data_IF_113312080937
#
_entry.id   IF_113312080937
#
_cell.length_a   1.000
_cell.length_b   1.000
_cell.length_c   1.000
_cell.angle_alpha   90.00
_cell.angle_beta   90.00
_cell.angle_gamma   90.00
#
_symmetry.space_group_name_H-M   'P 1'
#
loop_
_entity.id
_entity.type
_entity.pdbx_description
1 polymer ?
#
# COMPACT_ATOMS: atom_id res chain seq x y z
N UNK A 1 -3.91 -5.13 -5.43
CA UNK A 1 -3.77 -6.29 -6.46
C UNK A 1 -2.69 -7.28 -5.25
N UNK A 2 -3.37 -8.44 -5.05
CA UNK A 2 -2.58 -9.52 -4.15
C UNK A 2 -1.66 -10.24 -4.99
N UNK A 3 -0.43 -10.13 -4.95
CA UNK A 3 1.00 -10.84 -5.57
C UNK A 3 1.40 -11.83 -5.41
N UNK A 4 1.55 -12.31 -4.37
CA UNK A 4 1.53 -13.73 -3.68
C UNK A 4 0.70 -13.98 -2.88
N UNK A 5 0.73 -15.06 -1.87
CA UNK A 5 0.05 -15.30 -0.89
C UNK A 5 0.50 -14.97 0.39
N UNK A 6 0.43 -14.65 1.13
CA UNK A 6 0.74 -14.48 2.70
C UNK A 6 0.77 -15.21 3.43
N UNK A 7 2.04 -15.63 4.17
CA UNK A 7 1.70 -16.77 5.08
C UNK A 7 1.35 -16.45 6.59
N UNK A 8 0.98 -17.26 7.52
CA UNK A 8 0.85 -16.84 9.04
C UNK A 8 1.69 -16.00 9.85
N UNK A 9 2.35 -14.65 9.13
CA UNK A 9 3.06 -13.99 10.01
C UNK A 9 2.72 -12.77 9.74
N UNK A 10 3.64 -11.77 10.41
CA UNK A 10 3.47 -10.38 10.67
C UNK A 10 3.42 -9.45 9.11
N UNK A 11 2.84 -8.62 8.87
CA UNK A 11 2.46 -8.13 7.46
C UNK A 11 2.81 -6.55 7.90
N UNK A 12 3.78 -6.49 7.06
CA UNK A 12 4.16 -5.06 7.50
C UNK A 12 3.47 -4.27 6.36
N UNK A 13 3.67 -2.98 6.57
CA UNK A 13 2.97 -1.84 5.21
C UNK A 13 3.49 -0.68 5.63
N UNK A 14 3.13 0.24 4.16
CA UNK A 14 4.01 1.20 3.91
C UNK A 14 3.47 1.66 2.72
N UNK A 15 2.45 3.08 3.61
CA UNK A 15 2.01 3.98 2.64
C UNK A 15 2.44 5.05 1.79
N UNK A 16 2.57 5.30 0.89
CA UNK A 16 2.90 6.57 0.17
C UNK A 16 1.93 7.91 -0.81
N UNK A 17 1.82 8.73 -0.05
CA UNK A 17 1.25 9.81 -0.99
C UNK A 17 1.99 9.98 -2.36
N UNK A 18 1.37 9.51 -3.42
CA UNK A 18 1.75 9.74 -5.03
C UNK A 18 1.82 10.99 -5.36
N UNK A 19 0.55 11.75 -4.92
CA UNK A 19 -0.11 12.91 -5.17
C UNK A 19 -1.19 13.29 -3.90
N UNK A 20 -0.71 14.66 -3.56
CA UNK A 20 -1.71 15.16 -2.76
C UNK A 20 -2.37 16.54 -3.56
N UNK A 21 -3.68 16.58 -4.34
CA UNK A 21 -4.35 17.40 -4.88
C UNK A 21 -5.16 18.25 -3.59
N UNK A 22 -6.03 19.04 -4.11
CA UNK A 22 -7.38 20.13 -2.86
C UNK A 22 -8.21 19.17 -2.68
N UNK A 23 -8.69 18.43 -2.86
CA UNK A 23 -9.72 17.64 -2.36
C UNK A 23 -9.13 16.05 -2.46
N UNK A 24 -8.34 15.27 -3.54
CA UNK A 24 -7.93 13.78 -3.20
C UNK A 24 -6.80 13.83 -3.38
N UNK A 25 -6.44 12.90 -2.63
CA UNK A 25 -5.29 12.42 -2.37
C UNK A 25 -4.78 10.94 -2.74
N UNK A 26 -3.52 10.74 -3.73
CA UNK A 26 -3.48 9.37 -4.59
C UNK A 26 -2.49 8.78 -2.91
N UNK A 27 -2.76 7.55 -3.01
CA UNK A 27 -1.52 6.80 -1.98
C UNK A 27 -1.54 5.12 -2.22
N UNK A 28 -0.31 5.04 -2.60
CA UNK A 28 -0.18 3.84 -2.89
C UNK A 28 0.57 2.96 -1.36
N UNK A 29 -0.34 1.89 -1.18
CA UNK A 29 0.48 0.76 0.03
C UNK A 29 0.41 -0.19 -0.52
N UNK A 30 1.71 -0.53 -0.11
CA UNK A 30 2.83 -1.47 -0.50
C UNK A 30 2.60 -2.67 0.89
N UNK A 31 2.50 -4.00 0.96
CA UNK A 31 2.60 -4.80 2.15
C UNK A 31 3.20 -6.06 1.35
N UNK A 32 4.16 -6.20 2.87
CA UNK A 32 5.51 -7.23 2.89
C UNK A 32 5.31 -7.51 4.05
N UNK A 33 6.04 -9.19 4.12
CA UNK A 33 6.40 -9.76 5.36
C UNK A 33 7.52 -9.64 5.91
N UNK A 34 8.46 -10.25 4.62
CA UNK A 34 10.42 -10.58 5.45
C UNK A 34 10.90 -9.36 4.03
N UNK A 35 10.71 -9.07 3.02
CA UNK A 35 11.44 -8.14 2.38
C UNK A 35 10.71 -7.09 1.67
N UNK A 36 10.86 -5.94 1.70
CA UNK A 36 10.08 -4.87 1.09
C UNK A 36 10.06 -5.05 -0.18
N UNK A 37 11.25 -5.51 -1.12
CA UNK A 37 11.45 -5.71 -2.36
C UNK A 37 10.21 -6.90 -2.74
N UNK A 38 10.38 -7.73 -1.93
CA UNK A 38 8.99 -8.83 -2.31
C UNK A 38 7.93 -8.55 -1.52
N UNK A 39 6.86 -7.52 -2.42
CA UNK A 39 5.88 -7.52 -1.80
C UNK A 39 4.46 -8.44 -2.07
N UNK A 40 3.49 -8.35 -1.02
CA UNK A 40 2.69 -9.67 -1.08
C UNK A 40 1.21 -9.08 -1.85
N UNK A 41 1.17 -7.73 -1.60
CA UNK A 41 0.17 -6.75 -2.17
C UNK A 41 0.72 -5.44 -2.04
N UNK A 42 0.29 -5.00 -3.16
CA UNK A 42 -0.23 -3.62 -3.55
C UNK A 42 -1.17 -3.04 -3.77
N UNK A 43 -1.92 -1.47 -3.36
CA UNK A 43 -3.17 -1.53 -3.12
C UNK A 43 -3.10 0.02 -3.57
N UNK A 44 -3.46 0.55 -4.17
CA UNK A 44 -3.66 1.81 -4.56
C UNK A 44 -5.01 2.88 -4.54
N UNK A 45 -4.98 3.70 -3.36
CA UNK A 45 -6.04 4.23 -2.25
C UNK A 45 -6.34 5.60 -2.94
N UNK A 46 -7.64 6.61 -3.38
CA UNK A 46 -7.82 7.55 -3.44
C UNK A 46 -8.57 8.30 -2.25
N UNK A 47 -8.16 8.96 -1.32
CA UNK A 47 -8.70 9.91 -0.43
C UNK A 47 -9.25 11.05 -0.36
N UNK A 48 -10.85 11.33 -0.40
CA UNK A 48 -11.64 12.24 0.31
C UNK A 48 -10.54 13.04 1.11
N UNK A 49 -10.09 14.57 0.49
CA UNK A 49 -9.85 15.64 1.90
C UNK A 49 -10.74 16.41 1.98
N UNK A 50 -11.25 17.01 3.16
CA UNK A 50 -12.45 17.96 3.44
C UNK A 50 -11.57 18.71 4.39
#
# INVERSE_FOLDING_TARGET
DYLRSARAVDTHARCEVTRQGRRIAHVTATCWQHDPAAPVAVARVHFLLT
#
